data_IF_173131016846
#
_entry.id   IF_173131016846
#
_cell.length_a   1.000
_cell.length_b   1.000
_cell.length_c   1.000
_cell.angle_alpha   90.00
_cell.angle_beta   90.00
_cell.angle_gamma   90.00
#
_symmetry.space_group_name_H-M   'P 1'
#
loop_
_entity.id
_entity.type
_entity.pdbx_description
1 polymer ?
#
# COMPACT_ATOMS: atom_id res chain seq x y z
N UNK A 1 -5.73 16.84 -4.23
CA UNK A 1 -3.90 16.79 -4.76
C UNK A 1 -4.79 16.45 -6.25
N UNK A 2 -3.95 17.25 -6.91
CA UNK A 2 -4.02 16.22 -8.31
C UNK A 2 -3.17 15.10 -8.57
N UNK A 3 -3.38 14.02 -9.20
CA UNK A 3 -2.63 13.25 -9.40
C UNK A 3 -0.83 13.03 -9.70
N UNK A 4 -0.78 14.30 -10.65
CA UNK A 4 -0.07 14.73 -11.31
C UNK A 4 0.86 14.89 -10.03
N UNK A 5 0.98 15.86 -9.25
CA UNK A 5 1.43 16.34 -8.37
C UNK A 5 2.10 15.30 -6.91
N UNK A 6 0.72 14.20 -7.00
CA UNK A 6 1.56 13.07 -6.51
C UNK A 6 2.16 12.05 -7.12
N UNK A 7 2.63 12.16 -8.43
CA UNK A 7 3.43 11.38 -9.46
C UNK A 7 4.81 12.10 -9.19
N UNK A 8 5.07 13.92 -9.38
CA UNK A 8 5.77 14.45 -8.92
C UNK A 8 6.45 14.60 -7.47
N UNK A 9 5.71 13.97 -6.53
CA UNK A 9 6.65 14.32 -5.32
C UNK A 9 7.03 12.74 -4.86
N UNK A 10 6.45 11.69 -5.93
CA UNK A 10 7.33 10.29 -6.22
C UNK A 10 8.51 10.17 -6.43
N UNK A 11 8.40 10.95 -7.97
CA UNK A 11 9.81 11.04 -8.61
C UNK A 11 10.66 12.21 -7.78
N UNK A 12 10.31 12.88 -7.42
CA UNK A 12 11.59 13.99 -6.41
C UNK A 12 11.84 13.55 -4.89
N UNK A 13 10.83 12.20 -4.45
CA UNK A 13 11.92 11.61 -3.36
C UNK A 13 12.75 10.87 -3.87
N UNK A 14 12.59 10.06 -4.83
CA UNK A 14 13.83 9.08 -5.73
C UNK A 14 14.48 10.17 -5.99
N UNK A 15 14.50 10.95 -6.86
CA UNK A 15 15.63 11.62 -7.03
C UNK A 15 16.38 12.32 -5.85
N UNK A 16 15.82 12.75 -5.21
CA UNK A 16 17.02 13.49 -3.79
C UNK A 16 17.59 12.49 -3.47
N UNK A 17 17.05 11.02 -3.25
CA UNK A 17 17.45 10.02 -2.04
C UNK A 17 18.24 8.56 -2.80
N UNK A 18 18.29 8.56 -4.44
CA UNK A 18 18.76 7.69 -4.91
C UNK A 18 19.05 8.16 -5.95
N UNK A 19 21.04 7.36 -6.41
CA UNK A 19 21.33 7.70 -7.86
C UNK A 19 21.18 6.81 -9.24
N UNK A 20 21.01 7.39 -10.18
CA UNK A 20 20.80 6.66 -11.11
C UNK A 20 21.40 5.76 -12.05
N UNK A 21 23.00 5.35 -11.11
CA UNK A 21 23.11 4.33 -10.86
C UNK A 21 23.05 3.51 -10.06
N UNK A 22 21.78 3.16 -9.23
CA UNK A 22 21.78 2.40 -8.36
C UNK A 22 20.64 1.58 -9.35
N UNK A 23 21.73 -0.36 -8.31
CA UNK A 23 19.78 -0.94 -9.04
C UNK A 23 18.96 -1.36 -7.82
N UNK A 24 17.83 -0.47 -8.56
CA UNK A 24 16.77 -0.49 -7.72
C UNK A 24 15.25 -0.04 -8.16
N UNK A 25 14.43 -0.79 -8.42
CA UNK A 25 13.35 -1.22 -8.98
C UNK A 25 12.12 -0.19 -7.81
N UNK A 26 11.90 0.82 -8.70
CA UNK A 26 10.85 2.02 -8.31
C UNK A 26 9.13 1.88 -8.73
N UNK A 27 8.41 2.54 -8.37
CA UNK A 27 6.90 1.97 -8.15
C UNK A 27 6.64 1.73 -9.72
N UNK A 28 4.92 1.78 -9.41
CA UNK A 28 4.52 2.37 -10.68
C UNK A 28 4.12 3.83 -10.39
N UNK A 29 4.18 4.75 -11.38
CA UNK A 29 3.07 6.10 -11.04
C UNK A 29 1.85 5.75 -10.90
N UNK A 30 1.43 6.83 -10.23
CA UNK A 30 -0.16 6.14 -10.03
C UNK A 30 -1.37 7.03 -10.70
N UNK A 31 -2.22 6.22 -11.50
CA UNK A 31 -2.68 6.39 -12.67
C UNK A 31 -4.52 7.07 -12.24
N UNK A 32 -4.97 8.15 -12.97
CA UNK A 32 -6.32 8.75 -12.14
C UNK A 32 -7.68 7.99 -12.00
N UNK A 33 -8.36 7.88 -10.98
CA UNK A 33 -8.19 8.72 -9.58
C UNK A 33 -8.37 7.59 -8.55
N UNK A 34 -7.96 7.90 -7.53
CA UNK A 34 -7.58 7.10 -6.33
C UNK A 34 -9.15 6.82 -5.91
N UNK A 35 -9.72 5.72 -5.90
CA UNK A 35 -11.05 5.36 -5.43
C UNK A 35 -11.38 6.03 -4.06
N UNK A 36 -12.07 6.77 -3.86
CA UNK A 36 -12.51 7.76 -2.67
C UNK A 36 -13.64 7.16 -1.99
N UNK A 37 -13.62 7.34 -0.55
CA UNK A 37 -14.81 6.96 0.34
C UNK A 37 -15.39 5.18 0.30
N UNK A 38 -14.56 4.26 -0.14
CA UNK A 38 -14.29 2.97 -0.51
C UNK A 38 -13.52 2.10 0.82
N UNK A 39 -13.36 0.91 0.56
CA UNK A 39 -11.84 0.23 1.72
C UNK A 39 -11.03 0.59 0.93
N UNK A 40 -9.81 1.04 2.05
CA UNK A 40 -8.30 1.16 1.44
C UNK A 40 -7.19 -0.31 2.04
N UNK A 41 -6.75 -0.56 1.20
CA UNK A 41 -5.83 -1.72 1.45
C UNK A 41 -4.62 -1.17 1.63
N UNK A 42 -3.66 -1.10 2.65
CA UNK A 42 -2.47 -0.80 2.62
C UNK A 42 -1.33 -2.03 2.63
N UNK A 43 -0.38 -2.27 1.93
CA UNK A 43 0.66 -3.04 1.72
C UNK A 43 2.04 -2.06 1.98
N UNK A 44 2.95 -3.35 1.54
CA UNK A 44 4.21 -2.70 0.86
C UNK A 44 4.42 -3.66 -0.27
N UNK A 45 5.05 -2.69 -1.42
CA UNK A 45 4.99 -3.00 -2.39
C UNK A 45 5.51 -4.55 -3.02
N UNK A 46 4.34 -4.79 -3.62
CA UNK A 46 4.29 -6.42 -4.23
C UNK A 46 5.37 -6.96 -4.22
N UNK A 47 6.27 -7.66 -4.09
CA UNK A 47 6.86 -8.34 -4.90
C UNK A 47 7.07 -8.87 -6.74
N UNK A 48 8.14 -8.70 -7.16
CA UNK A 48 8.28 -9.35 -8.36
C UNK A 48 8.02 -11.30 -8.18
N UNK A 49 7.21 -11.38 -8.89
CA UNK A 49 7.03 -12.78 -9.30
C UNK A 49 6.63 -12.87 -10.74
N UNK A 50 7.56 -14.13 -11.21
CA UNK A 50 7.51 -14.05 -12.92
C UNK A 50 6.47 -13.64 -13.65
N UNK A 51 4.76 -14.12 -12.73
CA UNK A 51 4.01 -13.78 -13.35
C UNK A 51 3.41 -12.06 -13.27
N UNK A 52 3.94 -11.62 -12.05
CA UNK A 52 4.09 -10.27 -12.36
C UNK A 52 4.61 -9.69 -13.35
N UNK A 53 4.30 -8.48 -14.06
CA UNK A 53 4.72 -7.40 -15.06
C UNK A 53 5.94 -8.29 -16.19
N UNK A 54 5.36 -9.55 -16.52
CA UNK A 54 5.58 -10.68 -17.92
C UNK A 54 6.13 -9.82 -19.25
N UNK A 55 5.29 -8.90 -19.32
CA UNK A 55 5.28 -7.84 -20.39
C UNK A 55 6.30 -7.06 -20.47
N UNK A 56 6.85 -6.83 -19.34
CA UNK A 56 7.92 -5.20 -19.36
C UNK A 56 9.45 -6.09 -19.15
N UNK A 57 8.72 -6.95 -18.28
CA UNK A 57 10.29 -7.15 -17.27
C UNK A 57 10.90 -6.34 -16.42
N UNK A 58 11.80 -6.88 -15.41
CA UNK A 58 12.41 -6.45 -14.14
C UNK A 58 12.92 -5.16 -14.73
N UNK A 59 13.74 -5.02 -16.02
CA UNK A 59 14.63 -3.93 -16.61
C UNK A 59 13.74 -2.72 -16.23
N UNK A 60 12.47 -2.86 -16.82
CA UNK A 60 11.34 -1.52 -16.83
C UNK A 60 11.61 -0.78 -15.54
N UNK A 61 11.51 -1.49 -14.70
CA UNK A 61 11.33 -0.50 -13.21
C UNK A 61 12.71 -0.16 -12.18
N UNK A 62 13.89 -0.32 -13.10
CA UNK A 62 14.65 0.58 -13.09
C UNK A 62 14.95 1.64 -12.84
N UNK A 63 15.56 2.41 -11.62
CA UNK A 63 15.54 3.67 -11.44
C UNK A 63 16.55 4.38 -12.65
N UNK A 64 17.30 3.81 -13.03
CA UNK A 64 18.09 4.38 -14.09
C UNK A 64 17.06 4.30 -15.60
N UNK A 65 16.21 4.04 -15.64
CA UNK A 65 15.23 3.38 -16.72
C UNK A 65 14.23 4.15 -16.43
N UNK A 66 14.02 4.64 -15.75
CA UNK A 66 12.70 5.55 -14.93
C UNK A 66 12.96 6.98 -14.64
N UNK A 67 14.36 7.73 -15.46
CA UNK A 67 14.36 8.97 -15.21
C UNK A 67 13.44 9.78 -16.22
N UNK A 68 12.50 9.37 -16.60
CA UNK A 68 11.38 9.87 -16.80
C UNK A 68 10.16 9.15 -16.81
N UNK A 69 9.19 9.19 -16.29
CA UNK A 69 7.92 8.11 -15.90
C UNK A 69 7.19 8.34 -16.91
N UNK A 70 6.68 7.09 -17.75
CA UNK A 70 5.72 7.11 -18.50
C UNK A 70 4.17 6.72 -18.31
N UNK A 71 3.63 7.62 -17.77
CA UNK A 71 2.45 7.51 -16.87
C UNK A 71 1.11 6.57 -17.99
N UNK A 72 0.71 7.02 -19.19
CA UNK A 72 0.41 6.27 -20.24
C UNK A 72 0.33 4.21 -19.98
N UNK A 73 2.04 4.39 -19.66
CA UNK A 73 2.56 2.64 -19.77
C UNK A 73 2.42 2.44 -18.17
N UNK A 74 2.55 3.14 -17.31
CA UNK A 74 2.33 2.45 -15.68
C UNK A 74 0.45 2.47 -15.86
N UNK A 75 -0.43 3.42 -16.40
CA UNK A 75 -1.62 3.36 -15.79
C UNK A 75 -1.99 1.80 -16.60
N UNK A 76 -1.61 1.17 -18.08
CA UNK A 76 -2.18 0.41 -19.23
C UNK A 76 -1.45 -0.75 -17.75
N UNK A 77 -0.25 -0.79 -17.38
CA UNK A 77 0.60 -1.79 -16.13
C UNK A 77 -0.40 -2.09 -15.39
N UNK A 78 -0.44 -0.93 -14.29
CA UNK A 78 -1.46 -0.77 -13.18
C UNK A 78 -2.52 -1.21 -13.57
N UNK A 79 -3.75 -1.00 -14.75
CA UNK A 79 -4.96 -1.88 -15.02
C UNK A 79 -4.63 -3.22 -15.10
N UNK A 80 -3.75 -3.44 -15.93
CA UNK A 80 -3.86 -5.20 -15.81
C UNK A 80 -3.62 -6.12 -14.50
N UNK A 81 -2.86 -5.22 -13.62
CA UNK A 81 -2.12 -5.97 -12.60
C UNK A 81 -3.31 -6.03 -11.80
N UNK A 82 -4.12 -4.99 -11.90
CA UNK A 82 -5.38 -4.72 -10.80
C UNK A 82 -6.53 -5.59 -11.55
N UNK A 83 -5.99 -6.01 -12.87
CA UNK A 83 -7.48 -7.14 -13.56
C UNK A 83 -7.01 -8.61 -12.78
N UNK A 84 -5.50 -8.65 -13.17
CA UNK A 84 -5.21 -10.18 -13.46
C UNK A 84 -4.43 -10.61 -12.18
N UNK A 85 -3.99 -10.13 -11.48
CA UNK A 85 -2.49 -10.48 -10.44
C UNK A 85 -3.91 -11.00 -8.84
N UNK A 86 -3.55 -12.43 -9.19
CA UNK A 86 -3.87 -13.23 -8.02
C UNK A 86 -3.90 -11.99 -6.92
N UNK A 87 -2.76 -11.36 -6.47
CA UNK A 87 -2.63 -10.62 -5.17
C UNK A 87 -3.58 -9.49 -4.79
N UNK A 88 -4.61 -9.21 -5.70
CA UNK A 88 -5.50 -7.88 -5.66
C UNK A 88 -6.94 -8.83 -5.83
N UNK A 89 -7.24 -10.48 -5.87
CA UNK A 89 -8.05 -11.23 -5.84
C UNK A 89 -8.95 -11.26 -4.82
N UNK A 90 -8.35 -11.20 -3.79
CA UNK A 90 -8.77 -11.05 -2.39
C UNK A 90 -9.32 -9.65 -2.06
N UNK A 91 -9.04 -8.44 -2.40
CA UNK A 91 -9.23 -7.21 -2.33
C UNK A 91 -10.27 -6.98 -2.85
N UNK A 92 -10.48 -6.99 -4.22
CA UNK A 92 -12.01 -7.48 -4.94
C UNK A 92 -13.31 -8.35 -4.16
N UNK A 93 -12.46 -9.35 -3.61
CA UNK A 93 -13.61 -10.55 -3.04
C UNK A 93 -14.21 -9.81 -1.77
N UNK A 94 -13.27 -8.69 -0.75
CA UNK A 94 -13.81 -8.45 0.41
C UNK A 94 -14.51 -7.05 -0.12
N UNK A 95 -14.65 -6.33 -0.84
CA UNK A 95 -15.22 -5.16 -1.85
C UNK A 95 -16.39 -5.14 -2.22
N UNK A 96 -16.38 -6.12 -3.16
CA UNK A 96 -17.55 -7.18 -3.75
C UNK A 96 -18.87 -7.74 -2.75
N UNK A 97 -18.11 -8.28 -1.65
CA UNK A 97 -18.89 -8.78 -0.50
C UNK A 97 -19.47 -7.92 0.03
N UNK A 98 -18.99 -6.54 0.39
CA UNK A 98 -19.70 -5.49 1.20
C UNK A 98 -20.22 -4.30 1.05
N UNK A 99 -20.00 -4.30 -1.02
CA UNK A 99 -20.21 -3.72 -1.95
C UNK A 99 -19.93 -2.31 -1.72
N UNK A 100 -18.76 -2.10 -1.76
CA UNK A 100 -18.13 -0.96 -1.62
C UNK A 100 -16.81 -0.82 -2.88
N UNK A 101 -16.61 0.68 -3.00
CA UNK A 101 -15.09 0.77 -3.93
C UNK A 101 -14.09 0.28 -3.53
N UNK A 102 -13.15 -0.12 -3.76
CA UNK A 102 -11.85 -0.34 -3.21
C UNK A 102 -10.18 0.58 -3.94
N UNK A 103 -9.47 0.58 -2.56
CA UNK A 103 -7.85 1.16 -3.43
C UNK A 103 -7.09 0.50 -2.94
N UNK A 104 -5.61 0.76 -3.17
CA UNK A 104 -4.70 -0.09 -2.59
C UNK A 104 -3.64 0.80 -2.69
N UNK A 105 -2.82 1.52 -1.58
CA UNK A 105 -1.84 2.17 -1.85
C UNK A 105 -0.57 1.04 -0.94
N UNK A 106 0.89 1.56 -1.16
CA UNK A 106 1.99 1.23 -0.45
C UNK A 106 2.72 2.25 0.08
N UNK A 107 2.78 1.79 1.45
CA UNK A 107 3.63 2.80 2.29
C UNK A 107 4.93 2.92 1.90
N UNK A 108 5.69 1.99 1.13
CA UNK A 108 7.30 1.99 0.68
C UNK A 108 6.97 2.07 -0.75
N UNK A 109 7.42 2.76 -1.08
CA UNK A 109 7.31 3.27 -3.11
C UNK A 109 8.54 2.27 -3.75
N UNK A 110 8.75 1.22 -3.04
CA UNK A 110 9.86 0.34 -3.44
C UNK A 110 9.70 -1.47 -3.98
N UNK A 111 9.95 -1.51 -4.73
CA UNK A 111 9.34 -2.94 -5.12
C UNK A 111 10.32 -4.07 -4.79
N UNK A 112 10.47 -4.34 -3.62
CA UNK A 112 11.22 -4.87 -2.92
C UNK A 112 10.73 -6.44 -2.33
N UNK A 113 11.34 -7.88 -2.62
CA UNK A 113 10.79 -9.12 -1.68
C UNK A 113 10.95 -8.88 -0.76
N UNK A 114 12.61 -8.96 -0.65
CA UNK A 114 12.90 -9.30 0.60
C UNK A 114 12.68 -8.33 2.06
N UNK A 115 11.88 -8.86 2.56
CA UNK A 115 11.50 -7.61 4.59
C UNK A 115 12.94 -7.31 4.77
N UNK A 116 14.08 -7.74 5.18
CA UNK A 116 15.21 -7.72 5.78
C UNK A 116 16.29 -6.62 4.67
N UNK A 117 15.74 -6.56 3.18
CA UNK A 117 16.32 -5.39 2.52
C UNK A 117 15.59 -4.32 2.64
N UNK A 118 14.29 -4.08 2.60
CA UNK A 118 13.21 -2.82 3.36
C UNK A 118 13.45 -2.69 4.63
N UNK A 119 13.87 -2.97 5.26
CA UNK A 119 14.66 -2.45 6.69
C UNK A 119 15.72 -1.92 6.56
N UNK A 120 16.75 -2.48 5.88
CA UNK A 120 18.48 -1.82 5.98
C UNK A 120 17.85 -0.86 5.21
N UNK A 121 17.51 -0.72 4.20
CA UNK A 121 17.05 0.09 2.77
C UNK A 121 16.70 1.61 3.79
N UNK A 122 15.18 1.51 4.60
CA UNK A 122 14.55 2.17 5.31
C UNK A 122 14.42 2.71 6.78
N UNK A 123 15.40 1.76 7.53
CA UNK A 123 15.07 1.92 8.80
C UNK A 123 16.48 1.62 9.68
N UNK A 124 16.60 2.97 10.43
CA UNK A 124 17.79 2.67 11.38
C UNK A 124 17.86 2.00 12.28
N UNK A 125 19.31 1.46 12.51
CA UNK A 125 18.78 -0.29 13.07
C UNK A 125 18.05 -1.12 12.83
N UNK A 126 17.23 -1.33 11.57
CA UNK A 126 16.27 -1.98 10.59
C UNK A 126 15.14 -1.89 11.77
N UNK A 127 14.44 -0.83 12.63
CA UNK A 127 13.02 -0.49 13.91
C UNK A 127 12.82 0.25 12.68
N UNK A 128 11.04 -0.53 12.77
CA UNK A 128 10.15 0.00 12.01
C UNK A 128 9.88 1.85 12.63
N UNK A 129 9.82 1.95 14.08
CA UNK A 129 9.91 3.08 14.66
C UNK A 129 10.83 4.02 14.64
N UNK A 130 12.15 3.57 13.65
CA UNK A 130 13.46 4.62 13.53
C UNK A 130 13.35 4.73 11.63
N UNK A 131 12.30 5.37 10.80
CA UNK A 131 12.75 5.44 10.05
C UNK A 131 13.88 6.83 9.43
N UNK A 132 14.78 6.10 8.47
CA UNK A 132 15.78 7.58 7.66
C UNK A 132 15.11 8.28 6.67
N UNK A 133 15.65 9.60 6.59
CA UNK A 133 15.04 10.10 6.04
C UNK A 133 14.39 9.99 4.27
N UNK A 134 15.12 9.02 3.87
CA UNK A 134 14.20 8.45 2.41
C UNK A 134 12.70 7.72 3.39
N UNK A 135 12.58 6.73 4.12
CA UNK A 135 11.65 6.29 4.64
C UNK A 135 10.59 7.60 4.98
N UNK A 136 11.00 8.48 6.24
CA UNK A 136 10.33 9.57 6.65
C UNK A 136 9.62 10.37 4.78
N UNK A 137 10.75 10.21 4.14
CA UNK A 137 9.43 11.62 3.30
C UNK A 137 8.47 10.81 1.75
N UNK A 138 8.24 9.17 2.19
CA UNK A 138 8.07 8.68 1.23
C UNK A 138 6.72 8.19 2.63
N UNK A 139 6.74 7.77 3.89
CA UNK A 139 5.94 7.98 4.68
C UNK A 139 5.18 9.01 4.79
N UNK A 140 5.66 10.29 4.59
CA UNK A 140 4.45 11.88 4.62
C UNK A 140 3.48 11.84 3.32
N UNK A 141 4.40 10.98 1.91
CA UNK A 141 2.96 10.92 0.72
C UNK A 141 2.29 10.04 0.87
N UNK A 142 2.65 8.80 1.70
CA UNK A 142 1.61 7.79 1.92
C UNK A 142 0.27 8.15 2.68
N UNK A 143 0.91 9.25 4.36
CA UNK A 143 -0.38 10.25 4.80
C UNK A 143 -0.86 10.97 3.86
N UNK A 144 -0.76 11.36 2.97
CA UNK A 144 -1.39 12.38 1.83
C UNK A 144 -2.15 11.56 1.31
N UNK A 145 -1.72 10.59 0.76
CA UNK A 145 -2.47 9.59 -0.14
C UNK A 145 -3.80 9.15 0.52
N UNK A 146 -3.14 8.12 1.89
CA UNK A 146 -4.70 8.04 3.06
C UNK A 146 -5.58 8.70 2.99
N UNK A 147 -5.05 10.25 3.27
CA UNK A 147 -6.30 11.68 3.51
C UNK A 147 -7.17 11.44 1.87
N UNK A 148 -6.28 11.40 0.88
CA UNK A 148 -6.76 12.21 -0.07
C UNK A 148 -7.82 10.49 -0.96
N UNK A 149 -7.63 9.46 -0.18
CA UNK A 149 -8.96 8.52 -0.64
C UNK A 149 -9.39 8.48 0.37
N UNK A 150 -9.80 9.64 1.62
CA UNK A 150 -11.04 9.36 2.39
C UNK A 150 -12.27 8.06 2.91
N UNK A 151 -11.12 6.81 3.22
CA UNK A 151 -11.56 5.56 3.56
C UNK A 151 -12.67 5.62 4.36
N UNK A 152 -13.95 5.11 3.81
CA UNK A 152 -14.84 4.44 5.35
C UNK A 152 -13.95 3.46 6.20
N UNK A 153 -12.48 2.78 5.56
CA UNK A 153 -11.93 1.13 6.67
C UNK A 153 -10.84 1.16 5.75
N UNK A 154 -9.90 0.88 6.70
CA UNK A 154 -8.32 0.55 6.06
C UNK A 154 -8.29 -0.79 6.43
N UNK A 155 -7.97 -1.87 5.51
CA UNK A 155 -7.04 -3.12 6.20
C UNK A 155 -5.91 -2.99 5.71
N UNK A 156 -4.82 -2.94 6.70
CA UNK A 156 -3.37 -3.18 6.46
C UNK A 156 -2.78 -4.76 6.24
N UNK A 157 -2.88 -5.03 5.07
CA UNK A 157 -2.32 -6.36 4.55
C UNK A 157 -0.95 -6.87 4.68
N UNK A 158 -0.24 -6.16 5.48
CA UNK A 158 0.83 -7.01 5.85
C UNK A 158 1.10 -6.72 7.08
N UNK A 159 2.42 -7.29 8.02
CA UNK A 159 2.39 -7.21 9.62
C UNK A 159 3.60 -5.94 9.92
N UNK A 160 4.63 -6.10 9.10
CA UNK A 160 6.05 -4.75 9.28
C UNK A 160 4.99 -3.19 8.87
N UNK A 161 3.84 -3.68 7.68
CA UNK A 161 3.12 -2.31 7.29
C UNK A 161 2.37 -1.58 8.68
N UNK A 162 1.60 -3.01 9.20
CA UNK A 162 0.95 -2.64 10.47
C UNK A 162 1.49 -2.26 11.66
N UNK A 163 2.95 -2.84 11.89
CA UNK A 163 4.36 -2.24 12.86
C UNK A 163 4.22 -0.29 12.51
N UNK A 164 4.66 -0.19 11.38
CA UNK A 164 4.62 1.46 10.69
C UNK A 164 3.39 2.27 11.02
N UNK A 165 2.25 1.63 10.96
CA UNK A 165 0.73 2.27 10.97
C UNK A 165 0.60 2.06 12.69
N UNK A 166 0.55 1.61 13.76
CA UNK A 166 0.40 1.42 14.64
C UNK A 166 0.85 3.00 15.33
N UNK A 167 1.87 2.94 15.05
CA UNK A 167 3.19 3.70 15.43
C UNK A 167 2.36 5.87 14.97
N UNK A 168 2.40 5.44 13.68
CA UNK A 168 1.85 6.72 12.67
C UNK A 168 0.75 7.41 13.12
N UNK A 169 -0.27 6.83 13.28
CA UNK A 169 -1.53 6.72 13.35
C UNK A 169 -2.38 7.29 14.48
N UNK A 170 -1.16 6.66 15.77
CA UNK A 170 -1.52 6.28 17.09
C UNK A 170 -3.02 5.20 17.20
N UNK A 171 -2.66 4.00 16.87
CA UNK A 171 -3.76 3.38 16.86
C UNK A 171 -4.31 2.74 18.21
N UNK A 172 -5.31 3.02 18.67
CA UNK A 172 -5.85 2.63 19.52
C UNK A 172 -7.10 1.18 19.40
N UNK A 173 -7.37 0.41 20.20
CA UNK A 173 -8.15 -1.33 19.99
C UNK A 173 -9.54 -0.45 20.30
N UNK A 174 -10.39 -0.73 19.77
CA UNK A 174 -11.71 -0.62 20.35
C UNK A 174 -12.12 -2.03 20.73
N UNK A 175 -12.88 -2.63 21.81
CA UNK A 175 -13.00 -3.61 22.11
C UNK A 175 -14.36 -4.13 21.54
N UNK A 176 -15.30 -2.89 21.68
CA UNK A 176 -16.70 -3.15 21.13
C UNK A 176 -16.82 -3.76 19.64
N UNK A 177 -15.73 -2.87 18.65
CA UNK A 177 -16.26 -2.61 17.46
C UNK A 177 -14.99 -4.17 16.78
N UNK A 178 -14.11 -4.42 18.05
CA UNK A 178 -12.90 -5.73 17.39
C UNK A 178 -12.16 -5.18 16.73
N UNK A 179 -11.89 -3.87 16.27
CA UNK A 179 -10.62 -3.74 15.52
C UNK A 179 -9.73 -2.04 15.78
N UNK A 180 -8.90 -1.70 15.26
CA UNK A 180 -8.26 -0.37 15.79
C UNK A 180 -8.88 0.78 15.52
N UNK A 181 -8.53 1.90 15.65
CA UNK A 181 -8.97 3.07 15.62
C UNK A 181 -7.53 3.62 15.20
N UNK A 182 -7.42 4.82 13.85
CA UNK A 182 -6.95 5.41 13.53
C UNK A 182 -7.57 7.51 13.48
N UNK A 183 -6.91 7.81 13.52
CA UNK A 183 -7.34 9.53 12.94
C UNK A 183 -7.00 9.53 11.18
N UNK A 184 -7.64 9.85 10.61
CA UNK A 184 -7.24 10.48 8.92
C UNK A 184 -7.94 11.27 8.85
N UNK A 185 -6.73 12.41 8.97
CA UNK A 185 -7.32 13.76 9.16
C UNK A 185 -8.17 14.24 10.17
N UNK A 186 -9.13 14.72 10.22
CA UNK A 186 -10.53 14.90 11.25
C UNK A 186 -11.44 13.61 11.99
N UNK A 187 -11.34 12.71 10.83
CA UNK A 187 -12.09 11.24 10.87
C UNK A 187 -11.29 10.18 11.66
N UNK A 188 -12.49 9.48 12.66
CA UNK A 188 -11.67 8.36 13.18
C UNK A 188 -12.19 7.11 12.21
N UNK A 189 -11.48 6.47 11.92
CA UNK A 189 -11.31 5.48 10.75
C UNK A 189 -11.26 3.85 11.63
N UNK A 190 -11.93 3.17 11.08
CA UNK A 190 -12.08 1.35 11.77
C UNK A 190 -10.80 1.30 10.90
N UNK A 191 -9.91 0.48 11.27
CA UNK A 191 -8.12 -0.19 11.17
C UNK A 191 -8.03 -1.78 11.21
N UNK A 192 -8.08 -2.42 9.93
CA UNK A 192 -7.74 -3.64 10.24
C UNK A 192 -6.77 -4.24 10.17
N UNK A 193 -5.68 -4.96 11.27
CA UNK A 193 -4.66 -5.08 11.11
C UNK A 193 -4.27 -6.39 10.66
N UNK A 194 -4.21 -6.96 9.57
CA UNK A 194 -3.82 -8.70 9.38
C UNK A 194 -2.59 -8.98 8.99
N UNK A 195 -2.26 -10.17 8.88
CA UNK A 195 -1.45 -10.85 8.14
C UNK A 195 -1.33 -10.49 6.26
N UNK A 196 -0.99 -10.93 5.31
CA UNK A 196 -0.65 -10.71 4.23
C UNK A 196 -2.21 -11.62 3.45
N UNK A 197 -3.03 -10.76 2.52
CA UNK A 197 -3.97 -11.43 1.93
C UNK A 197 -3.61 -12.48 0.83
N UNK A 198 -2.59 -12.49 0.57
CA UNK A 198 -1.66 -13.31 -0.81
C UNK A 198 -0.61 -13.87 -0.54
N UNK A 199 0.04 -14.61 -1.10
CA UNK A 199 1.67 -15.10 -0.64
C UNK A 199 1.72 -15.96 0.49
N UNK A 200 3.15 -16.37 1.23
CA UNK A 200 3.39 -17.52 1.73
C UNK A 200 3.15 -17.40 2.94
N UNK A 201 2.54 -16.59 3.49
CA UNK A 201 1.70 -16.13 4.96
C UNK A 201 0.84 -15.42 4.67
N UNK A 202 -0.20 -15.68 3.82
CA UNK A 202 -1.73 -15.74 3.60
C UNK A 202 -2.39 -16.34 4.92
N UNK A 203 -3.46 -15.06 5.10
CA UNK A 203 -4.46 -15.80 6.55
C UNK A 203 -5.37 -17.11 5.72
N UNK A 204 -5.26 -17.87 6.56
CA UNK A 204 -6.21 -19.44 6.06
C UNK A 204 -7.55 -18.77 5.94
N UNK A 205 -8.13 -19.61 5.29
CA UNK A 205 -9.57 -19.69 4.97
C UNK A 205 -10.29 -19.15 5.63
N UNK A 206 -10.18 -19.83 6.97
CA UNK A 206 -11.24 -19.42 8.09
C UNK A 206 -11.08 -18.07 8.96
N UNK A 207 -10.14 -18.01 8.79
CA UNK A 207 -9.66 -16.30 9.42
C UNK A 207 -9.87 -15.38 8.35
N UNK A 208 -9.78 -15.50 6.99
CA UNK A 208 -10.05 -14.54 6.07
C UNK A 208 -11.56 -14.50 5.90
N UNK A 209 -12.34 -15.66 6.40
CA UNK A 209 -14.06 -15.35 6.12
C UNK A 209 -14.65 -15.23 7.40
N UNK A 210 -13.84 -14.96 8.80
CA UNK A 210 -13.98 -13.97 9.25
C UNK A 210 -13.51 -12.58 9.70
N UNK A 211 -12.41 -12.28 8.56
CA UNK A 211 -11.98 -10.90 8.26
C UNK A 211 -13.57 -10.15 7.18
N UNK A 212 -13.72 -10.81 6.00
CA UNK A 212 -14.86 -10.39 5.76
C UNK A 212 -16.27 -10.12 6.28
N UNK A 213 -16.40 -10.92 7.44
CA UNK A 213 -18.02 -11.09 8.00
C UNK A 213 -17.78 -10.04 8.79
N UNK A 214 -16.35 -9.48 9.85
CA UNK A 214 -16.02 -8.25 10.46
C UNK A 214 -16.17 -7.34 10.19
N UNK A 215 -15.75 -7.21 8.77
CA UNK A 215 -15.47 -5.38 8.11
C UNK A 215 -16.97 -5.02 7.32
N UNK A 216 -18.17 -6.27 7.29
CA UNK A 216 -19.13 -6.40 7.04
C UNK A 216 -20.10 -5.23 8.58
N UNK A 217 -19.78 -6.56 9.86
CA UNK A 217 -20.39 -5.25 10.87
C UNK A 217 -19.59 -4.59 11.02
N UNK A 218 -18.72 -4.20 11.21
CA UNK A 218 -18.54 -2.58 11.59
C UNK A 218 -19.18 -1.40 10.79
N UNK A 219 -18.69 -1.50 9.19
CA UNK A 219 -19.38 -0.76 8.47
C UNK A 219 -20.45 -0.53 8.54
N UNK A 220 -21.36 -1.74 9.21
CA UNK A 220 -22.81 -1.27 9.92
C UNK A 220 -23.00 -0.16 10.90
N UNK A 221 -21.65 -0.67 11.63
CA UNK A 221 -22.31 0.51 12.65
C UNK A 221 -21.62 1.82 12.89
N UNK A 222 -20.90 1.83 11.21
CA UNK A 222 -20.39 3.54 11.35
C UNK A 222 -21.16 4.35 10.63
#
# INVERSE_FOLDING_TARGET
>A
MAIDQINREVFNIWEKHCNPCDDILVPLMYYPPLKTDGLLFIGINPSFTSESYADVGKEFFHWSNRTNFDLEKDAAIEKNNRRDLLYFRKFKEIAEYVNLNWESIDLLFWRETKLENIKKRFFVSQKPDKPNAFAADQLLLSDKLIRFATPRLVVVVNAFAAHIMINRLSLHFDDKLGCHIGNIGSRSVPIFLVSMLSGQRALDVYSYQRLKWHIKQVLNHI
#
